data_IF_462154039128
#
_entry.id   IF_462154039128
#
_cell.length_a   1.000
_cell.length_b   1.000
_cell.length_c   1.000
_cell.angle_alpha   90.00
_cell.angle_beta   90.00
_cell.angle_gamma   90.00
#
_symmetry.space_group_name_H-M   'P 1'
#
loop_
_entity.id
_entity.type
_entity.pdbx_description
1 polymer ?
#
# COMPACT_ATOMS: atom_id res chain seq x y z
N UNK A 1 -26.70 -63.11 -16.38
CA UNK A 1 -26.48 -63.15 -15.26
C UNK A 1 -25.68 -62.60 -14.39
N UNK A 2 -26.57 -62.10 -13.32
CA UNK A 2 -26.02 -60.70 -12.47
C UNK A 2 -25.34 -61.44 -11.03
N UNK A 3 -24.48 -60.55 -10.91
CA UNK A 3 -23.70 -60.54 -9.44
C UNK A 3 -23.68 -58.96 -9.12
N UNK A 4 -23.84 -58.38 -8.23
CA UNK A 4 -23.96 -56.91 -7.36
C UNK A 4 -22.70 -57.10 -6.72
N UNK A 5 -22.41 -55.37 -6.36
CA UNK A 5 -21.65 -55.25 -4.79
C UNK A 5 -21.71 -54.08 -4.58
N UNK A 6 -22.64 -53.79 -3.65
CA UNK A 6 -22.78 -52.52 -2.39
C UNK A 6 -21.83 -52.21 -2.10
N UNK A 7 -21.82 -50.78 -1.87
CA UNK A 7 -20.57 -49.73 -0.90
C UNK A 7 -21.51 -48.67 -0.83
N UNK A 8 -22.20 -48.88 0.36
CA UNK A 8 -23.15 -47.43 0.84
C UNK A 8 -21.94 -46.98 1.96
N UNK A 9 -21.41 -45.79 1.75
CA UNK A 9 -20.51 -44.99 3.12
C UNK A 9 -21.24 -43.82 3.48
N UNK A 10 -21.88 -43.70 4.69
CA UNK A 10 -22.55 -42.56 5.26
C UNK A 10 -21.23 -41.77 5.27
N UNK A 11 -21.60 -40.22 5.10
CA UNK A 11 -20.54 -39.48 5.74
C UNK A 11 -21.83 -38.55 6.50
N UNK A 12 -21.47 -38.55 7.62
CA UNK A 12 -21.79 -38.29 9.05
C UNK A 12 -22.32 -36.16 8.84
N UNK A 13 -23.71 -35.92 8.81
CA UNK A 13 -23.50 -34.85 8.93
C UNK A 13 -23.37 -34.05 10.78
N UNK A 14 -22.32 -33.15 10.26
CA UNK A 14 -21.87 -32.39 11.58
C UNK A 14 -21.76 -30.72 10.97
N UNK A 15 -23.16 -30.55 11.49
CA UNK A 15 -24.53 -29.22 11.43
C UNK A 15 -23.14 -28.35 12.69
N UNK A 16 -22.47 -27.32 11.86
CA UNK A 16 -22.25 -26.25 12.68
C UNK A 16 -22.30 -25.23 11.60
N UNK A 17 -23.38 -23.99 11.97
CA UNK A 17 -23.68 -23.07 11.22
C UNK A 17 -22.23 -21.88 10.57
N UNK A 18 -22.04 -21.85 9.00
CA UNK A 18 -21.68 -21.04 9.35
C UNK A 18 -22.35 -20.34 7.64
N UNK A 19 -22.89 -19.19 7.88
CA UNK A 19 -24.13 -18.78 6.77
C UNK A 19 -23.74 -18.30 5.05
N UNK A 20 -24.09 -19.52 4.15
CA UNK A 20 -24.14 -18.71 3.03
C UNK A 20 -24.63 -18.01 2.19
N UNK A 21 -23.63 -16.93 1.52
CA UNK A 21 -23.38 -16.88 0.20
C UNK A 21 -24.60 -15.99 -0.53
N UNK A 22 -24.24 -15.26 -1.91
CA UNK A 22 -24.35 -16.38 -2.85
C UNK A 22 -23.83 -16.68 -4.03
N UNK A 23 -23.99 -18.06 -4.28
CA UNK A 23 -23.87 -18.62 -5.24
C UNK A 23 -24.22 -17.64 -6.37
N UNK A 24 -23.60 -17.76 -7.53
CA UNK A 24 -23.91 -17.36 -8.60
C UNK A 24 -23.09 -18.69 -9.82
N UNK A 25 -24.38 -19.83 -9.82
CA UNK A 25 -23.43 -20.79 -10.80
C UNK A 25 -23.86 -20.29 -12.35
N UNK A 26 -23.35 -19.68 -13.18
CA UNK A 26 -23.15 -19.87 -14.01
C UNK A 26 -22.33 -20.35 -14.91
N UNK A 27 -22.60 -21.43 -15.37
CA UNK A 27 -21.79 -22.58 -16.51
C UNK A 27 -21.30 -21.24 -17.57
N UNK A 28 -20.09 -20.78 -17.83
CA UNK A 28 -19.38 -20.18 -19.03
C UNK A 28 -18.00 -20.42 -18.11
N UNK A 29 -16.91 -20.53 -18.78
CA UNK A 29 -15.85 -20.22 -19.11
C UNK A 29 -15.31 -19.10 -17.82
N UNK A 30 -14.65 -19.65 -16.88
CA UNK A 30 -14.65 -19.00 -15.57
C UNK A 30 -12.74 -18.93 -15.96
N UNK A 31 -12.26 -18.02 -15.62
CA UNK A 31 -11.07 -17.68 -15.38
C UNK A 31 -10.76 -18.17 -13.90
N UNK A 32 -10.17 -18.99 -13.56
CA UNK A 32 -9.07 -19.51 -11.76
C UNK A 32 -8.34 -17.71 -11.80
N UNK A 33 -8.73 -17.10 -10.98
CA UNK A 33 -8.43 -15.94 -10.16
C UNK A 33 -7.63 -16.78 -8.86
N UNK A 34 -6.47 -17.33 -9.08
CA UNK A 34 -5.51 -17.89 -7.97
C UNK A 34 -5.62 -16.51 -7.12
N UNK A 35 -5.74 -16.26 -6.00
CA UNK A 35 -5.21 -15.48 -4.95
C UNK A 35 -4.05 -15.63 -4.82
N UNK A 36 -3.05 -15.49 -5.16
CA UNK A 36 -1.61 -16.11 -4.58
C UNK A 36 -1.60 -14.71 -2.88
N UNK A 37 -2.05 -15.26 -2.31
CA UNK A 37 -1.39 -14.45 -0.75
C UNK A 37 -0.27 -13.43 -1.50
N UNK A 38 0.13 -12.80 -1.64
CA UNK A 38 1.74 -12.11 -2.01
C UNK A 38 1.95 -11.72 -0.64
N UNK A 39 3.72 -12.08 -0.81
CA UNK A 39 4.15 -12.80 0.69
C UNK A 39 4.49 -10.53 0.38
N UNK A 40 4.18 -10.48 1.97
CA UNK A 40 4.15 -8.81 2.38
C UNK A 40 5.40 -8.37 2.98
N UNK A 41 5.99 -7.47 3.23
CA UNK A 41 7.07 -7.07 3.79
C UNK A 41 6.64 -5.38 3.85
N UNK A 42 6.62 -5.36 5.72
CA UNK A 42 6.23 -3.93 6.55
C UNK A 42 7.46 -3.40 6.16
N UNK A 43 7.06 -1.71 6.16
CA UNK A 43 7.75 -1.18 6.06
C UNK A 43 7.09 0.34 6.73
N UNK A 44 7.59 1.44 6.77
CA UNK A 44 7.27 2.73 7.13
C UNK A 44 7.50 3.98 6.85
N UNK A 45 6.29 4.82 6.46
CA UNK A 45 6.51 6.08 6.01
C UNK A 45 6.11 7.22 6.73
N UNK A 46 6.93 8.18 7.11
CA UNK A 46 6.62 9.04 8.42
C UNK A 46 7.41 10.96 7.07
N UNK A 47 5.95 11.66 6.94
CA UNK A 47 6.06 12.83 7.16
C UNK A 47 6.16 13.97 7.58
N UNK A 48 7.39 14.71 8.13
CA UNK A 48 7.47 15.89 8.98
C UNK A 48 7.27 17.10 8.38
N UNK A 49 6.25 17.79 8.68
CA UNK A 49 6.20 19.19 8.06
C UNK A 49 6.83 20.24 9.26
N UNK A 50 7.48 20.58 8.86
CA UNK A 50 8.83 21.66 9.40
C UNK A 50 8.61 22.78 8.58
N UNK A 51 7.53 23.19 7.51
CA UNK A 51 7.82 24.48 6.98
C UNK A 51 6.69 25.58 8.01
N UNK A 52 6.30 27.00 7.84
CA UNK A 52 5.33 27.35 8.37
C UNK A 52 4.10 27.03 7.91
N UNK A 53 3.84 26.87 7.18
CA UNK A 53 2.60 26.72 6.68
C UNK A 53 1.82 25.03 6.69
N UNK A 54 0.65 25.20 6.39
CA UNK A 54 -0.30 24.02 6.36
C UNK A 54 -0.06 23.39 5.01
N UNK A 55 0.27 21.30 4.98
CA UNK A 55 0.06 20.96 3.78
C UNK A 55 -1.60 20.75 3.95
N UNK A 56 -2.35 21.42 2.95
CA UNK A 56 -4.17 21.25 2.68
C UNK A 56 -4.19 20.13 2.23
N UNK A 57 -3.28 19.48 1.48
CA UNK A 57 -3.79 17.97 0.78
C UNK A 57 -2.38 17.53 0.34
N UNK A 58 -2.28 16.12 -0.02
CA UNK A 58 -1.03 15.22 -0.44
C UNK A 58 -2.10 14.60 -1.52
N UNK A 59 -1.40 14.77 -2.57
CA UNK A 59 -1.77 13.87 -3.88
C UNK A 59 -0.68 12.90 -4.46
N UNK A 60 -1.06 11.65 -3.93
CA UNK A 60 0.07 10.42 -4.26
C UNK A 60 -0.54 9.66 -5.98
N UNK A 61 0.61 9.54 -6.62
CA UNK A 61 0.72 9.21 -7.78
C UNK A 61 1.91 8.14 -8.06
N UNK A 62 2.00 7.47 -9.51
CA UNK A 62 3.36 6.83 -9.98
C UNK A 62 3.33 5.45 -9.41
N UNK A 63 2.44 4.80 -8.35
CA UNK A 63 2.30 3.29 -7.87
C UNK A 63 1.68 2.66 -9.35
N UNK A 64 2.36 1.58 -9.12
CA UNK A 64 1.83 0.43 -9.71
C UNK A 64 1.49 -0.61 -8.75
N UNK A 65 0.02 -1.20 -9.23
CA UNK A 65 -0.75 -2.30 -8.27
C UNK A 65 -0.20 -3.16 -7.46
N UNK A 66 1.17 -3.54 -8.67
CA UNK A 66 2.05 -4.81 -7.62
C UNK A 66 2.93 -4.61 -6.64
N UNK A 67 2.93 -3.02 -6.87
CA UNK A 67 4.10 -2.96 -5.82
C UNK A 67 3.88 -3.12 -4.58
N UNK A 68 2.69 -2.33 -4.20
CA UNK A 68 1.94 -2.95 -2.60
C UNK A 68 1.16 -4.02 -2.30
N UNK A 69 0.98 -4.06 -1.35
CA UNK A 69 0.06 -5.22 -0.84
C UNK A 69 -1.67 -4.17 -0.94
N UNK A 70 -2.31 -4.74 -1.53
CA UNK A 70 -3.92 -4.55 -1.65
C UNK A 70 -4.04 -3.85 -0.49
N UNK A 71 -4.39 -2.38 -0.24
CA UNK A 71 -4.96 -1.57 1.01
C UNK A 71 -3.87 -0.66 2.28
N UNK A 72 -2.84 -0.88 1.68
CA UNK A 72 -1.30 -0.98 2.39
C UNK A 72 -0.50 0.51 1.49
N UNK A 73 -0.92 0.55 0.13
CA UNK A 73 -0.13 1.23 -0.31
C UNK A 73 0.33 3.02 -0.16
N UNK A 74 0.52 3.54 -0.32
CA UNK A 74 1.26 5.00 -0.45
C UNK A 74 -0.39 6.03 -0.79
N UNK A 75 -1.30 5.34 -1.56
CA UNK A 75 -2.41 5.84 -2.21
C UNK A 75 -3.36 6.03 -1.08
N UNK A 76 -3.67 4.96 -0.64
CA UNK A 76 -5.03 4.85 0.50
C UNK A 76 -3.98 5.03 2.10
N UNK A 77 -3.10 5.22 2.27
CA UNK A 77 -2.14 5.74 3.62
C UNK A 77 -2.64 7.64 3.53
N UNK A 78 -2.60 8.09 2.22
CA UNK A 78 -1.91 9.57 2.14
C UNK A 78 -2.11 10.55 0.58
N UNK A 79 -3.63 9.56 0.33
CA UNK A 79 -4.29 10.18 -0.43
C UNK A 79 -5.13 11.52 0.13
N UNK A 80 -5.03 12.91 -0.76
CA UNK A 80 -6.26 13.90 0.26
C UNK A 80 -5.65 13.77 1.48
N UNK A 81 -4.72 14.08 2.11
CA UNK A 81 -4.19 13.88 3.57
C UNK A 81 -3.75 15.40 4.13
N UNK A 82 -4.76 15.79 4.97
CA UNK A 82 -3.62 17.15 5.32
C UNK A 82 -2.68 17.02 6.52
N UNK A 83 -1.57 17.78 6.55
CA UNK A 83 -0.54 17.79 7.87
C UNK A 83 -0.62 18.98 8.22
N UNK A 84 -0.72 19.47 9.19
CA UNK A 84 -0.50 21.09 9.64
C UNK A 84 1.54 21.06 10.13
N UNK A 85 1.18 22.28 10.09
CA UNK A 85 2.68 23.00 10.25
C UNK A 85 2.98 22.40 11.67
N UNK A 86 3.96 22.11 12.01
CA UNK A 86 4.94 21.60 12.94
C UNK A 86 4.49 19.95 13.05
N UNK A 87 3.95 19.15 12.38
CA UNK A 87 2.87 18.05 12.47
C UNK A 87 3.88 17.06 12.18
N UNK A 88 3.92 15.73 12.55
CA UNK A 88 3.97 14.87 12.20
C UNK A 88 3.54 13.34 12.31
N UNK A 89 3.36 12.52 10.80
CA UNK A 89 2.48 11.63 10.08
C UNK A 89 3.16 10.66 10.04
N UNK A 90 2.76 9.49 10.97
CA UNK A 90 3.52 7.72 10.24
C UNK A 90 2.15 7.06 10.09
N UNK A 91 2.56 6.57 8.79
CA UNK A 91 2.03 4.96 8.53
C UNK A 91 2.89 3.84 8.45
N UNK A 92 1.68 2.75 9.20
CA UNK A 92 2.58 1.69 8.25
C UNK A 92 2.57 1.67 6.77
N UNK A 93 3.20 0.95 5.71
CA UNK A 93 2.99 0.42 4.69
C UNK A 93 3.68 -1.22 4.32
N UNK A 94 3.29 -1.55 3.31
CA UNK A 94 3.52 -3.41 3.01
C UNK A 94 4.04 -3.22 1.48
N UNK A 95 4.92 -3.54 1.24
CA UNK A 95 5.69 -3.56 -0.20
C UNK A 95 5.68 -4.90 -0.40
N UNK A 96 4.98 -5.38 -2.07
CA UNK A 96 5.40 -6.49 -2.51
C UNK A 96 6.73 -7.22 -2.18
N UNK A 97 6.66 -8.15 -1.69
CA UNK A 97 8.05 -9.31 -1.88
C UNK A 97 8.65 -9.08 -2.74
N UNK A 98 8.00 -9.52 -4.18
CA UNK A 98 8.37 -10.38 -5.30
C UNK A 98 8.65 -8.62 -6.22
N UNK A 99 7.66 -7.48 -5.95
CA UNK A 99 8.24 -6.00 -7.08
C UNK A 99 9.80 -5.78 -6.58
N UNK A 100 10.68 -5.86 -7.59
CA UNK A 100 11.79 -5.36 -7.03
C UNK A 100 12.17 -3.17 -6.48
N UNK A 101 11.11 -2.97 -7.19
CA UNK A 101 11.37 -1.54 -6.59
C UNK A 101 9.43 -1.32 -6.50
N UNK A 102 9.77 -0.20 -5.68
CA UNK A 102 7.85 0.56 -4.67
C UNK A 102 8.13 1.71 -4.93
N UNK A 103 8.31 2.49 -6.29
CA UNK A 103 8.68 3.94 -6.41
C UNK A 103 6.77 4.36 -6.00
N UNK A 104 7.04 5.89 -5.42
CA UNK A 104 5.85 6.78 -5.55
C UNK A 104 5.92 7.79 -5.97
N UNK A 105 5.13 8.96 -6.30
CA UNK A 105 5.57 10.43 -6.44
C UNK A 105 4.08 10.85 -5.49
N UNK A 106 4.63 11.89 -4.42
CA UNK A 106 4.02 12.62 -3.25
C UNK A 106 3.92 13.91 -3.31
N UNK A 107 2.98 14.69 -3.81
CA UNK A 107 2.87 16.19 -4.09
C UNK A 107 2.26 16.57 -3.12
N UNK A 108 2.65 18.20 -2.33
CA UNK A 108 1.76 18.46 -1.33
C UNK A 108 1.49 19.92 -1.95
N UNK A 109 0.29 19.91 -1.50
CA UNK A 109 -0.27 21.52 -1.90
C UNK A 109 -0.29 21.96 -0.28
N UNK A 110 0.06 23.56 -0.02
CA UNK A 110 0.24 24.12 0.92
C UNK A 110 -0.67 25.47 0.72
N UNK A 111 -1.18 26.10 1.64
CA UNK A 111 -2.31 27.35 2.18
C UNK A 111 -1.60 28.28 1.44
N UNK A 112 -0.51 28.45 1.25
CA UNK A 112 0.20 29.52 0.59
C UNK A 112 -0.51 29.28 -1.00
N UNK A 113 -0.94 28.79 -1.50
CA UNK A 113 -1.36 28.25 -2.99
C UNK A 113 -0.17 27.25 -3.65
N UNK A 114 1.31 27.32 -2.89
CA UNK A 114 2.14 26.99 -3.87
C UNK A 114 2.56 25.50 -3.29
N UNK A 115 3.02 24.73 -4.22
CA UNK A 115 3.27 23.17 -3.89
C UNK A 115 4.70 22.60 -4.03
N UNK A 116 5.42 21.46 -3.60
CA UNK A 116 6.36 20.64 -3.78
C UNK A 116 6.31 19.19 -3.91
N UNK A 117 6.63 18.36 -4.52
CA UNK A 117 6.85 17.16 -4.87
C UNK A 117 8.15 16.87 -4.05
N UNK A 118 7.98 14.64 -4.01
CA UNK A 118 9.20 14.23 -4.07
C UNK A 118 8.65 12.56 -4.64
N UNK A 119 9.18 12.18 -5.11
CA UNK A 119 9.61 10.25 -5.24
C UNK A 119 10.84 9.56 -5.05
N UNK A 120 10.05 9.23 -4.53
CA UNK A 120 10.92 8.10 -3.79
C UNK A 120 10.40 6.70 -3.38
N UNK A 121 11.72 5.18 -3.70
CA UNK A 121 11.44 3.94 -3.53
C UNK A 121 10.89 3.27 -2.10
N UNK A 122 9.86 3.02 -1.96
CA UNK A 122 9.41 2.53 -0.73
C UNK A 122 10.12 1.26 -0.27
N UNK A 123 10.83 0.41 -1.05
CA UNK A 123 12.08 -0.74 -0.73
C UNK A 123 13.27 -0.45 -0.34
N UNK A 124 13.87 0.42 -0.46
CA UNK A 124 14.34 1.59 0.48
C UNK A 124 14.58 1.87 1.82
N UNK A 125 13.42 1.47 2.59
CA UNK A 125 13.40 0.83 3.87
C UNK A 125 13.81 0.07 4.26
N UNK A 126 13.96 -1.33 3.52
CA UNK A 126 13.82 -2.77 3.93
C UNK A 126 15.66 -3.06 3.10
N UNK A 127 16.42 -1.76 2.68
CA UNK A 127 17.58 -2.09 2.26
C UNK A 127 17.40 -2.90 0.82
N UNK A 128 16.96 -3.01 0.20
CA UNK A 128 16.60 -4.45 -0.94
C UNK A 128 16.63 -3.57 -2.22
N UNK A 129 16.55 -2.22 -2.06
CA UNK A 129 16.58 -1.13 -3.88
C UNK A 129 17.05 0.34 -2.75
N UNK A 130 17.65 0.73 -3.84
CA UNK A 130 18.08 2.61 -3.80
C UNK A 130 17.11 3.03 -3.84
N UNK A 131 17.16 4.13 -2.86
CA UNK A 131 16.14 5.60 -2.72
C UNK A 131 15.43 6.31 -3.80
N UNK A 132 16.27 5.87 -4.63
CA UNK A 132 15.85 7.23 -5.63
C UNK A 132 14.99 8.06 -5.79
N UNK A 133 15.52 9.10 -4.99
CA UNK A 133 14.98 10.08 -4.52
C UNK A 133 14.94 11.50 -5.36
N UNK A 134 14.48 12.11 -5.54
CA UNK A 134 14.02 13.32 -6.71
C UNK A 134 12.85 14.23 -6.05
N UNK A 135 13.12 15.80 -5.76
CA UNK A 135 12.35 16.54 -5.63
C UNK A 135 12.45 17.69 -6.32
N UNK A 136 10.96 18.67 -6.23
CA UNK A 136 11.08 19.68 -7.06
C UNK A 136 9.48 21.11 -6.43
N UNK A 137 10.02 22.06 -6.40
CA UNK A 137 8.58 22.91 -6.11
C UNK A 137 9.30 23.92 -5.38
N UNK A 138 8.34 24.65 -4.19
CA UNK A 138 8.27 25.94 -3.79
C UNK A 138 9.08 25.11 -2.25
N UNK A 139 9.15 24.25 -1.88
CA UNK A 139 9.92 23.84 -0.38
C UNK A 139 10.81 22.87 -0.59
N UNK A 140 11.99 22.57 0.44
CA UNK A 140 12.64 21.95 0.32
C UNK A 140 12.72 20.57 1.30
N UNK A 141 12.60 19.06 0.21
CA UNK A 141 12.64 18.41 0.90
C UNK A 141 13.50 17.23 0.89
N UNK A 142 14.04 16.78 2.12
CA UNK A 142 14.87 16.02 2.55
C UNK A 142 14.19 14.80 2.85
N UNK A 143 14.95 13.43 2.85
CA UNK A 143 14.93 12.12 3.35
C UNK A 143 16.08 11.33 4.16
N UNK A 144 15.29 10.63 5.52
CA UNK A 144 16.24 10.01 6.07
C UNK A 144 15.65 8.50 6.10
N UNK A 145 16.53 7.37 6.82
CA UNK A 145 15.64 5.69 7.17
C UNK A 145 16.88 5.85 8.67
N UNK A 146 15.01 5.08 9.33
CA UNK A 146 15.57 4.76 10.58
C UNK A 146 14.73 3.93 10.76
N UNK A 147 15.48 2.42 10.63
CA UNK A 147 15.09 1.08 10.95
C UNK A 147 14.24 0.64 9.61
N UNK A 148 13.08 0.48 9.60
CA UNK A 148 12.57 0.19 8.34
C UNK A 148 11.42 1.31 7.79
N UNK A 149 11.61 2.44 8.66
CA UNK A 149 11.23 3.68 8.37
C UNK A 149 11.87 5.03 7.53
N UNK A 150 11.44 5.31 6.31
CA UNK A 150 11.52 6.31 5.62
C UNK A 150 11.07 7.39 6.06
N UNK A 151 11.89 8.70 6.20
CA UNK A 151 11.52 9.99 7.06
C UNK A 151 11.53 11.16 6.07
N UNK A 152 10.23 11.76 5.50
CA UNK A 152 10.61 12.71 4.96
C UNK A 152 10.37 14.01 5.21
N UNK A 153 11.10 14.99 5.41
CA UNK A 153 11.04 16.45 5.95
C UNK A 153 11.04 17.29 5.11
N UNK A 154 9.85 18.40 5.59
CA UNK A 154 9.60 19.41 4.58
C UNK A 154 9.80 20.67 5.28
N UNK A 155 10.35 21.51 4.26
CA UNK A 155 11.12 22.71 4.74
C UNK A 155 10.69 23.99 4.19
N UNK A 156 10.73 25.09 4.86
CA UNK A 156 10.56 26.24 4.05
C UNK A 156 11.89 26.35 2.87
N UNK A 157 12.01 27.03 1.67
CA UNK A 157 13.44 27.39 1.30
C UNK A 157 13.96 29.15 2.07
#
# INVERSE_FOLDING_TARGET
MPVQYLGILKVLVLHTKLKMQPIFFCLFFGLFFVSVSARSQETHLMIQNFSKEDIITTIVSGVDSFDFEDGNGPIERFQNKAIPSGATVETRMEVNYYASNCPFTMTFWFEDNSSAWYRINQKYAIGEAEAGFSTAGTRKISYSKTGITIVISIFDK
#
